data_IF_656864861327
#
_entry.id   IF_656864861327
#
_cell.length_a   1.000
_cell.length_b   1.000
_cell.length_c   1.000
_cell.angle_alpha   90.00
_cell.angle_beta   90.00
_cell.angle_gamma   90.00
#
_symmetry.space_group_name_H-M   'P 1'
#
loop_
_entity.id
_entity.type
_entity.pdbx_description
1 polymer ?
#
# COMPACT_ATOMS: atom_id res chain seq x y z
N UNK A 1 -0.69 -5.36 3.32
CA UNK A 1 0.90 -4.43 3.91
C UNK A 1 1.58 -3.31 3.35
N UNK A 2 0.92 -2.42 3.13
CA UNK A 2 1.16 -1.18 2.86
C UNK A 2 2.60 -0.78 2.97
N UNK A 3 2.60 -0.42 4.56
CA UNK A 3 3.55 0.13 5.23
C UNK A 3 4.38 -1.27 5.91
N UNK A 4 4.65 -1.95 5.14
CA UNK A 4 5.49 -3.23 5.57
C UNK A 4 5.82 -3.64 6.98
N UNK A 5 4.55 -3.29 8.28
CA UNK A 5 4.97 -3.24 9.36
C UNK A 5 4.20 -4.73 10.10
N UNK A 6 3.38 -5.81 9.39
CA UNK A 6 3.26 -6.90 9.58
C UNK A 6 4.49 -7.45 10.46
N UNK A 7 3.99 -8.04 11.41
CA UNK A 7 4.64 -8.76 12.81
C UNK A 7 4.81 -10.51 12.71
N UNK A 8 5.07 -11.47 12.82
CA UNK A 8 5.00 -12.70 13.35
C UNK A 8 4.39 -13.04 14.25
N UNK A 9 4.37 -11.87 15.29
CA UNK A 9 3.63 -12.10 16.64
C UNK A 9 2.26 -11.66 16.64
N UNK A 10 1.94 -11.36 15.54
CA UNK A 10 0.31 -10.77 15.28
C UNK A 10 -0.63 -11.84 14.92
N UNK A 11 0.40 -12.69 14.10
CA UNK A 11 -0.70 -14.04 13.76
C UNK A 11 -0.12 -15.18 13.82
N UNK A 12 0.06 -15.24 15.34
CA UNK A 12 0.76 -16.65 15.47
C UNK A 12 0.44 -18.41 14.47
N UNK A 13 1.50 -18.75 14.58
CA UNK A 13 1.70 -20.08 13.28
C UNK A 13 1.57 -19.30 12.03
N UNK A 14 1.68 -18.26 11.30
CA UNK A 14 1.71 -17.55 10.43
C UNK A 14 2.84 -17.35 10.20
N UNK A 15 4.41 -18.03 9.57
CA UNK A 15 5.20 -17.70 9.38
C UNK A 15 5.27 -16.39 8.63
N UNK A 16 4.67 -16.44 6.88
CA UNK A 16 4.37 -15.66 6.28
C UNK A 16 3.92 -14.05 6.30
N UNK A 17 3.27 -14.12 7.60
CA UNK A 17 2.68 -12.86 7.94
C UNK A 17 4.10 -12.16 8.84
N UNK A 18 4.96 -11.25 8.00
CA UNK A 18 5.86 -10.47 8.34
C UNK A 18 6.00 -9.47 7.29
N UNK A 19 6.75 -8.35 7.90
CA UNK A 19 7.19 -7.34 6.78
C UNK A 19 7.23 -7.24 5.12
N UNK A 20 7.19 -8.43 4.64
CA UNK A 20 7.56 -8.84 3.13
C UNK A 20 5.99 -9.21 2.54
N UNK A 21 5.04 -9.60 3.67
CA UNK A 21 3.76 -10.35 3.20
C UNK A 21 3.15 -9.35 2.50
N UNK A 22 2.87 -10.31 1.25
CA UNK A 22 2.00 -9.83 0.03
C UNK A 22 3.24 -9.27 -0.70
N UNK A 23 4.16 -8.98 -0.53
CA UNK A 23 4.79 -8.57 -1.79
C UNK A 23 5.74 -9.47 -2.10
N UNK A 24 5.95 -9.79 -3.40
CA UNK A 24 7.20 -10.56 -4.31
C UNK A 24 7.86 -9.26 -5.40
N UNK A 25 9.20 -9.80 -5.41
CA UNK A 25 10.16 -8.98 -6.22
C UNK A 25 10.27 -10.48 -7.53
N UNK A 26 10.08 -9.39 -8.73
CA UNK A 26 9.82 -10.47 -9.68
C UNK A 26 10.66 -9.70 -10.80
N UNK A 27 12.11 -10.90 -11.34
CA UNK A 27 13.09 -10.73 -11.91
C UNK A 27 14.25 -10.70 -11.52
N UNK A 28 15.85 -10.23 -12.10
CA UNK A 28 16.67 -10.42 -12.01
C UNK A 28 17.95 -9.28 -11.71
N UNK A 29 18.28 -9.04 -10.97
CA UNK A 29 19.44 -7.66 -11.06
C UNK A 29 19.12 -6.64 -10.40
N UNK A 30 17.75 -6.85 -8.93
CA UNK A 30 17.30 -6.11 -7.82
C UNK A 30 17.21 -7.25 -6.74
N UNK A 31 17.67 -6.58 -5.95
CA UNK A 31 16.97 -7.00 -4.65
C UNK A 31 15.81 -6.30 -3.47
N UNK A 32 15.40 -6.95 -3.02
CA UNK A 32 14.31 -6.40 -1.82
C UNK A 32 14.50 -6.58 -0.59
N UNK A 33 14.48 -5.61 0.17
CA UNK A 33 14.85 -6.42 1.78
C UNK A 33 14.28 -5.38 2.54
N UNK A 34 13.81 -5.06 3.92
CA UNK A 34 12.98 -4.22 4.63
C UNK A 34 14.21 -4.03 5.54
N UNK A 35 14.19 -2.81 5.92
CA UNK A 35 15.33 -1.61 6.82
C UNK A 35 14.22 -1.23 7.61
N UNK A 36 15.18 -0.46 8.84
CA UNK A 36 14.53 0.36 9.85
C UNK A 36 15.22 1.19 10.44
N UNK A 37 16.55 1.71 9.80
CA UNK A 37 17.35 3.11 9.63
C UNK A 37 16.61 4.14 9.26
N UNK A 38 16.77 4.68 9.62
CA UNK A 38 15.54 6.91 9.54
C UNK A 38 14.58 6.49 8.76
N UNK A 39 13.57 5.67 9.64
CA UNK A 39 12.51 5.32 8.75
C UNK A 39 11.40 6.83 8.54
N UNK A 40 10.49 6.74 8.16
CA UNK A 40 9.47 7.33 7.44
C UNK A 40 8.65 8.35 9.10
N UNK A 41 8.83 7.58 9.85
CA UNK A 41 8.29 7.77 11.49
C UNK A 41 8.38 7.01 12.51
N UNK A 42 9.02 7.00 13.79
CA UNK A 42 8.82 5.95 14.70
C UNK A 42 8.19 5.18 15.27
N UNK A 43 6.53 5.40 14.56
CA UNK A 43 5.62 4.52 14.79
C UNK A 43 5.57 3.28 13.51
N UNK A 44 6.06 3.64 12.10
CA UNK A 44 6.27 2.95 10.87
C UNK A 44 7.61 2.71 10.67
N UNK A 45 8.20 2.00 11.72
CA UNK A 45 9.73 1.78 11.52
C UNK A 45 9.96 0.84 10.26
N UNK A 46 9.34 0.13 9.78
CA UNK A 46 9.58 -0.34 8.64
C UNK A 46 9.57 -0.15 7.15
N UNK A 47 10.41 -0.15 6.62
CA UNK A 47 10.24 0.24 4.77
C UNK A 47 10.96 -0.63 3.87
N UNK A 48 10.56 -0.91 2.56
CA UNK A 48 10.95 -1.65 1.55
C UNK A 48 13.03 -0.35 0.95
N UNK A 49 13.52 -1.48 0.50
CA UNK A 49 14.39 -0.93 0.20
C UNK A 49 14.67 -1.83 -1.74
N UNK A 50 14.56 -1.31 -2.44
CA UNK A 50 14.99 -1.64 -3.75
C UNK A 50 16.65 -1.27 -4.11
N UNK A 51 17.17 -2.32 -3.87
CA UNK A 51 18.77 -1.83 -4.75
C UNK A 51 18.95 -2.75 -6.37
N UNK A 52 18.81 -1.69 -7.15
CA UNK A 52 18.65 -1.71 -8.68
C UNK A 52 20.28 -1.56 -9.07
N UNK A 53 20.49 -2.70 -9.32
CA UNK A 53 21.78 -2.89 -10.84
C UNK A 53 21.25 -2.71 -11.60
N UNK A 54 20.23 -3.05 -12.06
CA UNK A 54 20.05 -2.60 -14.06
C UNK A 54 17.98 -2.97 -13.85
N UNK A 55 17.91 -2.26 -14.41
CA UNK A 55 16.28 -1.89 -14.83
C UNK A 55 15.46 -3.15 -15.09
N UNK A 56 14.11 -3.27 -14.59
CA UNK A 56 13.26 -4.35 -15.58
C UNK A 56 12.54 -5.59 -14.36
N UNK A 57 13.09 -5.58 -13.17
CA UNK A 57 12.59 -6.01 -11.89
C UNK A 57 11.44 -5.48 -11.73
N UNK A 58 10.34 -5.99 -11.29
CA UNK A 58 9.09 -5.35 -10.93
C UNK A 58 8.84 -5.90 -9.12
N UNK A 59 8.69 -4.74 -8.44
CA UNK A 59 7.85 -5.11 -6.96
C UNK A 59 6.45 -5.35 -6.85
N UNK A 60 5.82 -6.67 -7.01
CA UNK A 60 4.72 -6.84 -7.38
C UNK A 60 3.74 -7.03 -5.95
N UNK A 61 2.73 -6.59 -5.34
CA UNK A 61 1.67 -6.72 -4.94
C UNK A 61 0.63 -7.38 -5.50
N UNK A 62 -0.05 -8.59 -5.05
CA UNK A 62 -1.47 -9.45 -5.75
C UNK A 62 -2.69 -8.83 -5.11
N UNK A 63 -2.89 -8.16 -4.22
CA UNK A 63 -3.91 -7.43 -3.24
C UNK A 63 -4.29 -8.34 -2.19
N UNK A 64 -5.82 -8.30 -2.17
CA UNK A 64 -6.47 -9.68 -1.76
C UNK A 64 -7.31 -10.30 -2.57
N UNK A 65 -7.03 -11.31 -2.82
CA UNK A 65 -7.75 -12.28 -4.11
C UNK A 65 -7.57 -11.28 -5.58
N UNK A 66 -6.82 -10.37 -5.59
CA UNK A 66 -6.94 -9.67 -6.84
C UNK A 66 -6.71 -7.87 -6.44
N UNK A 67 -6.98 -7.03 -7.52
CA UNK A 67 -6.89 -5.92 -7.44
C UNK A 67 -8.43 -5.71 -8.76
N UNK A 68 -9.22 -5.60 -8.46
CA UNK A 68 -10.54 -5.08 -9.00
C UNK A 68 -10.80 -4.08 -9.78
N UNK A 69 -10.38 -3.99 -11.16
CA UNK A 69 -10.54 -2.88 -11.72
C UNK A 69 -12.00 -2.68 -12.23
N UNK A 70 -12.54 -1.12 -12.85
CA UNK A 70 -13.78 -1.28 -13.25
C UNK A 70 -12.96 -0.34 -14.58
N UNK A 71 -13.14 -0.65 -16.01
CA UNK A 71 -13.12 0.02 -16.85
C UNK A 71 -13.46 1.45 -17.03
N UNK A 72 -12.52 2.66 -17.35
CA UNK A 72 -12.96 4.12 -17.22
C UNK A 72 -12.76 4.79 -15.72
N UNK A 73 -12.80 3.32 -14.87
CA UNK A 73 -12.95 4.45 -13.69
C UNK A 73 -11.44 4.98 -13.00
N UNK A 74 -10.55 5.87 -12.00
CA UNK A 74 -10.03 5.65 -11.79
C UNK A 74 -9.84 5.54 -10.63
N UNK A 75 -8.25 5.63 -9.97
CA UNK A 75 -7.51 4.99 -9.04
C UNK A 75 -6.42 5.90 -8.69
N UNK A 76 -6.30 6.74 -7.14
CA UNK A 76 -5.50 7.54 -6.84
C UNK A 76 -4.30 6.15 -6.56
N UNK A 77 -2.99 6.70 -6.86
CA UNK A 77 -1.96 5.93 -6.09
C UNK A 77 -1.08 6.83 -5.38
N UNK A 78 -0.66 6.37 -4.42
CA UNK A 78 0.42 7.19 -3.69
C UNK A 78 1.38 6.30 -2.94
N UNK A 79 2.18 7.00 -2.62
CA UNK A 79 3.76 6.56 -2.03
C UNK A 79 4.53 7.47 -1.43
N UNK A 80 5.21 7.00 -0.40
CA UNK A 80 6.67 7.48 0.02
C UNK A 80 7.56 7.01 -0.26
N UNK A 81 8.63 7.52 -0.80
CA UNK A 81 9.80 7.25 -1.38
C UNK A 81 11.38 8.75 -1.28
N UNK A 82 12.15 7.78 -1.10
CA UNK A 82 13.29 8.60 -1.36
C UNK A 82 14.34 7.80 -2.07
N UNK A 83 15.14 8.75 -2.52
CA UNK A 83 16.52 7.88 -3.13
C UNK A 83 18.27 8.75 -2.72
N UNK A 84 18.07 7.76 -1.58
CA UNK A 84 19.18 8.61 -0.73
C UNK A 84 20.41 8.58 -0.83
N UNK A 85 20.74 8.36 -2.46
CA UNK A 85 22.00 8.62 -2.86
C UNK A 85 22.28 9.60 -3.65
N UNK A 86 20.70 10.11 -3.96
CA UNK A 86 19.98 11.53 -4.55
C UNK A 86 20.12 11.23 -6.32
N UNK A 87 20.41 10.07 -6.55
CA UNK A 87 19.72 9.88 -8.19
C UNK A 87 18.69 9.85 -8.38
N UNK A 88 18.00 10.09 -9.01
CA UNK A 88 16.35 10.51 -9.22
C UNK A 88 16.16 8.99 -10.19
N UNK A 89 14.59 8.38 -9.73
CA UNK A 89 14.32 7.46 -10.44
C UNK A 89 13.18 7.29 -10.65
N UNK A 90 12.85 7.27 -12.16
CA UNK A 90 11.17 6.98 -12.36
C UNK A 90 10.85 5.80 -11.82
N UNK A 91 9.68 5.72 -11.94
CA UNK A 91 8.57 4.56 -11.26
C UNK A 91 7.65 3.97 -12.07
N UNK A 92 7.56 3.46 -12.85
CA UNK A 92 6.32 2.73 -13.95
C UNK A 92 5.57 1.99 -12.85
N UNK A 93 4.02 2.71 -12.56
CA UNK A 93 3.17 1.94 -11.89
C UNK A 93 2.63 0.82 -12.87
N UNK A 94 1.79 -0.31 -12.68
CA UNK A 94 1.02 -0.95 -13.52
C UNK A 94 0.26 -1.80 -13.04
N UNK A 95 -0.94 -2.21 -13.05
CA UNK A 95 -1.98 -3.03 -12.58
C UNK A 95 -1.76 -3.79 -13.83
N UNK A 96 -1.95 -5.34 -13.67
CA UNK A 96 -1.49 -6.07 -14.87
C UNK A 96 -2.49 -7.30 -14.43
N UNK A 97 -3.26 -7.67 -15.46
CA UNK A 97 -4.01 -9.02 -15.50
C UNK A 97 -3.23 -10.05 -15.10
N UNK A 98 -4.23 -11.70 -14.97
CA UNK A 98 -3.50 -13.17 -15.06
C UNK A 98 -3.12 -13.13 -16.23
N UNK A 99 -3.47 -13.00 -17.25
CA UNK A 99 -2.70 -13.07 -18.54
C UNK A 99 -1.41 -12.44 -18.74
N UNK A 100 -0.88 -11.34 -18.30
CA UNK A 100 -0.17 -10.18 -18.16
C UNK A 100 -0.47 -9.07 -18.98
N UNK A 101 -1.64 -8.82 -19.29
CA UNK A 101 -1.66 -8.09 -19.98
C UNK A 101 -2.27 -6.16 -19.06
N UNK A 102 -2.24 -5.10 -19.41
CA UNK A 102 -1.53 -4.09 -18.95
C UNK A 102 -3.18 -3.36 -18.43
N UNK A 103 -3.97 -3.63 -17.60
CA UNK A 103 -5.02 -3.03 -17.75
C UNK A 103 -4.89 -1.59 -17.02
N UNK A 104 -3.82 -1.05 -16.80
CA UNK A 104 -3.80 0.64 -16.37
C UNK A 104 -2.27 0.83 -15.99
N UNK A 105 -1.86 1.72 -16.29
CA UNK A 105 -1.12 2.51 -15.91
C UNK A 105 -0.34 4.00 -15.49
N UNK A 106 0.81 4.15 -15.01
CA UNK A 106 1.15 5.84 -14.81
C UNK A 106 2.95 5.64 -14.65
N UNK A 107 3.04 6.84 -14.42
CA UNK A 107 4.61 6.54 -13.45
C UNK A 107 4.90 7.96 -13.05
N UNK A 108 5.79 7.67 -12.40
CA UNK A 108 6.19 9.37 -11.45
C UNK A 108 7.96 9.32 -11.22
N UNK A 109 8.17 10.29 -10.77
CA UNK A 109 9.84 10.31 -10.05
C UNK A 109 10.10 10.65 -9.05
N UNK A 110 11.25 9.84 -8.53
CA UNK A 110 11.03 10.23 -6.75
C UNK A 110 12.96 10.79 -7.18
N UNK A 111 12.98 11.49 -6.65
CA UNK A 111 14.01 12.75 -6.60
C UNK A 111 14.69 13.40 -5.42
N UNK A 112 13.52 13.02 -4.68
CA UNK A 112 14.01 13.88 -2.96
C UNK A 112 14.90 12.97 -2.23
N UNK A 113 16.17 12.94 -1.55
CA UNK A 113 16.94 11.90 -0.61
C UNK A 113 15.97 12.08 0.90
N UNK A 114 15.36 12.55 0.83
CA UNK A 114 14.48 12.60 1.96
C UNK A 114 12.98 11.84 2.00
N UNK A 115 12.33 11.47 2.50
CA UNK A 115 10.73 11.08 3.05
C UNK A 115 10.05 11.85 2.33
N UNK A 116 9.40 11.23 1.10
CA UNK A 116 8.63 12.14 0.77
C UNK A 116 7.52 11.80 0.14
N UNK A 117 5.79 12.51 0.04
CA UNK A 117 4.68 11.50 -0.65
C UNK A 117 5.13 12.10 -2.47
N UNK A 118 4.48 10.91 -2.55
CA UNK A 118 4.18 10.57 -4.81
C UNK A 118 2.99 10.61 -4.75
N UNK A 119 2.55 11.01 -5.81
CA UNK A 119 0.76 10.77 -6.29
C UNK A 119 0.71 10.73 -7.31
N UNK A 120 -0.08 9.91 -8.12
CA UNK A 120 -0.74 9.79 -9.21
C UNK A 120 -2.21 9.26 -9.13
N UNK A 121 -2.21 9.14 -10.49
CA UNK A 121 -3.94 8.61 -11.14
C UNK A 121 -3.53 7.67 -12.18
N UNK A 122 -3.86 6.49 -11.88
CA UNK A 122 -3.90 5.87 -12.72
C UNK A 122 -5.86 5.41 -13.30
N UNK A 123 -6.10 5.87 -14.80
CA UNK A 123 -7.04 5.17 -15.18
C UNK A 123 -7.04 3.45 -16.13
N UNK A 124 -8.23 3.04 -15.47
CA UNK A 124 -8.59 1.32 -16.11
C UNK A 124 -8.56 1.49 -17.05
N UNK A 125 -8.14 0.73 -18.45
CA UNK A 125 -8.45 0.39 -19.34
C UNK A 125 -9.36 -0.61 -19.74
N UNK A 126 -9.36 -1.23 -18.99
CA UNK A 126 -10.42 -2.98 -18.70
C UNK A 126 -10.94 -3.06 -17.18
N UNK A 127 -11.61 -3.94 -17.44
CA UNK A 127 -12.26 -4.41 -16.43
C UNK A 127 -11.82 -5.86 -15.92
N UNK A 128 -10.88 -5.92 -14.93
CA UNK A 128 -10.16 -7.05 -14.29
C UNK A 128 -9.54 -7.38 -12.98
N UNK A 129 -9.52 -8.17 -12.49
CA UNK A 129 -8.62 -8.67 -11.89
C UNK A 129 -7.60 -8.36 -11.59
N UNK A 130 -6.44 -7.40 -11.03
CA UNK A 130 -5.34 -7.18 -11.27
C UNK A 130 -3.83 -7.69 -10.04
N UNK A 131 -3.13 -7.63 -10.67
CA UNK A 131 -1.61 -7.10 -9.86
C UNK A 131 -1.27 -6.05 -9.81
N UNK A 132 -0.85 -5.04 -8.51
CA UNK A 132 -0.31 -3.81 -8.67
C UNK A 132 1.64 -4.35 -8.70
N UNK A 133 1.71 -3.60 -10.02
CA UNK A 133 3.42 -3.99 -10.08
C UNK A 133 4.55 -2.27 -10.22
N UNK A 134 5.63 -2.36 -9.14
CA UNK A 134 6.39 -1.18 -9.25
C UNK A 134 7.62 -1.09 -9.71
N UNK A 135 7.97 -0.82 -10.81
CA UNK A 135 9.52 -0.98 -11.74
C UNK A 135 10.12 0.30 -11.87
N UNK A 136 11.12 0.25 -11.16
CA UNK A 136 11.96 1.30 -11.25
C UNK A 136 12.76 0.98 -12.44
N UNK A 137 12.73 2.74 -13.39
CA UNK A 137 13.25 2.69 -14.38
C UNK A 137 15.32 3.20 -14.48
N UNK A 138 15.49 3.10 -13.51
CA UNK A 138 16.94 3.53 -13.45
C UNK A 138 17.67 2.19 -11.99
N UNK A 139 19.17 2.51 -12.17
CA UNK A 139 19.63 1.46 -11.27
C UNK A 139 20.17 2.67 -9.70
N UNK A 140 20.45 2.22 -8.92
CA UNK A 140 20.33 2.71 -7.44
C UNK A 140 19.91 2.20 -6.47
N UNK A 141 19.94 2.66 -5.15
CA UNK A 141 19.05 2.63 -3.96
C UNK A 141 17.22 3.30 -4.32
N UNK A 142 16.41 2.45 -4.11
CA UNK A 142 15.26 3.19 -3.90
C UNK A 142 14.71 2.48 -2.36
N UNK A 143 14.41 4.00 -1.40
CA UNK A 143 13.41 3.27 -0.30
C UNK A 143 11.82 3.70 -0.56
N UNK A 144 10.96 2.80 -0.22
CA UNK A 144 9.38 2.88 -0.10
C UNK A 144 8.97 2.77 0.66
N UNK A 145 7.99 3.21 0.72
CA UNK A 145 6.65 2.92 2.56
C UNK A 145 5.28 3.33 2.16
N UNK A 146 4.20 3.25 2.80
CA UNK A 146 2.94 3.12 2.68
C UNK A 146 2.57 3.40 1.27
N UNK A 147 2.18 2.14 0.66
CA UNK A 147 2.29 1.93 -0.96
C UNK A 147 0.92 1.66 -1.01
N UNK A 148 -0.01 2.64 -1.60
CA UNK A 148 -1.65 2.86 -1.44
C UNK A 148 -1.99 2.75 -2.76
N UNK A 149 -3.45 2.23 -2.95
CA UNK A 149 -4.17 2.61 -4.48
C UNK A 149 -5.70 2.25 -3.87
N UNK A 150 -6.28 3.84 -3.90
CA UNK A 150 -7.80 3.70 -3.86
C UNK A 150 -8.15 3.98 -4.83
N UNK A 151 -9.91 3.61 -5.10
CA UNK A 151 -11.11 3.80 -6.33
C UNK A 151 -11.22 5.59 -5.74
N UNK A 152 -11.54 6.43 -7.08
CA UNK A 152 -11.39 7.57 -6.73
C UNK A 152 -13.37 7.66 -6.56
N UNK A 153 -14.41 6.78 -7.60
CA UNK A 153 -15.77 6.49 -7.28
C UNK A 153 -15.88 5.46 -5.84
N UNK A 154 -16.09 6.43 -4.91
CA UNK A 154 -16.35 5.63 -3.19
C UNK A 154 -17.81 6.58 -3.33
N UNK A 155 -18.63 5.90 -1.73
CA UNK A 155 -19.34 6.05 -1.31
C UNK A 155 -19.56 7.47 -1.33
N UNK A 156 -20.38 8.82 -1.55
CA UNK A 156 -20.54 10.16 -1.39
C UNK A 156 -19.47 10.85 -1.70
N UNK A 157 -18.21 9.98 -2.88
CA UNK A 157 -17.69 10.84 -3.47
C UNK A 157 -16.19 10.99 -2.14
N UNK A 158 -16.12 10.24 -1.21
CA UNK A 158 -15.27 10.33 -0.38
C UNK A 158 -13.51 10.17 -0.99
N UNK A 159 -12.95 11.17 -0.55
CA UNK A 159 -11.36 10.46 -0.76
C UNK A 159 -11.29 9.62 0.02
N UNK A 160 -10.31 8.30 -0.55
CA UNK A 160 -10.24 6.76 -0.05
C UNK A 160 -11.59 6.85 1.07
N UNK A 161 -12.48 6.56 0.37
CA UNK A 161 -14.21 6.54 1.08
C UNK A 161 -14.27 4.72 0.92
N UNK A 162 -15.23 4.69 1.86
CA UNK A 162 -15.83 3.39 1.37
C UNK A 162 -16.22 2.86 -0.13
N UNK A 163 -16.22 1.70 -0.20
CA UNK A 163 -16.78 1.16 -1.59
C UNK A 163 -17.70 1.26 -2.03
N UNK A 164 -18.69 2.01 -3.02
CA UNK A 164 -19.86 2.44 -2.73
C UNK A 164 -20.90 1.44 -2.64
N UNK A 165 -20.50 0.48 -3.69
CA UNK A 165 -21.57 -0.76 -3.82
C UNK A 165 -22.48 -1.14 -1.88
N UNK A 166 -21.05 -1.69 -1.34
CA UNK A 166 -21.30 -1.93 -0.31
C UNK A 166 -22.11 -1.00 1.19
N UNK A 167 -21.41 0.25 1.12
CA UNK A 167 -21.60 1.48 2.04
C UNK A 167 -23.23 1.87 1.30
N UNK A 168 -23.45 1.52 -0.20
CA UNK A 168 -25.10 2.19 -0.02
C UNK A 168 -25.57 0.79 0.45
N UNK A 169 -25.90 -0.41 0.09
CA UNK A 169 -26.77 -1.38 0.98
C UNK A 169 -26.77 -1.24 2.38
N UNK A 170 -25.68 -0.80 3.04
CA UNK A 170 -25.42 -0.65 4.68
C UNK A 170 -26.37 0.98 4.77
N UNK A 171 -26.03 1.83 4.00
CA UNK A 171 -27.26 3.12 4.08
C UNK A 171 -28.79 2.57 3.99
N UNK A 172 -28.74 2.12 2.82
CA UNK A 172 -30.31 1.44 2.85
C UNK A 172 -31.03 0.40 3.94
N UNK A 173 -30.04 0.00 4.63
CA UNK A 173 -30.76 -0.51 5.70
C UNK A 173 -31.24 0.36 6.93
N UNK A 174 -30.87 1.75 6.84
CA UNK A 174 -31.29 2.50 7.92
C UNK A 174 -30.76 2.29 9.15
N UNK A 175 -29.62 1.78 9.99
CA UNK A 175 -29.27 1.29 11.00
C UNK A 175 -29.55 2.28 11.74
N UNK A 176 -29.94 2.38 13.39
CA UNK A 176 -30.19 3.13 14.04
C UNK A 176 -28.93 3.16 14.76
N UNK A 177 -27.62 2.24 14.86
CA UNK A 177 -26.55 2.20 15.28
C UNK A 177 -25.68 1.68 14.96
N UNK A 178 -24.55 1.81 14.67
CA UNK A 178 -23.05 0.70 14.50
C UNK A 178 -22.23 0.74 15.71
N UNK A 179 -22.06 -0.58 16.16
CA UNK A 179 -20.96 -0.78 17.03
C UNK A 179 -19.83 -0.86 16.42
N UNK A 180 -18.79 -0.46 17.33
CA UNK A 180 -17.00 -0.19 16.72
C UNK A 180 -16.31 -0.04 17.63
N UNK A 181 -15.41 -0.74 17.68
CA UNK A 181 -14.79 -2.01 16.80
C UNK A 181 -15.40 -3.50 17.53
N UNK A 182 -15.81 -3.74 18.39
CA UNK A 182 -16.90 -4.59 18.90
C UNK A 182 -15.43 -5.59 19.17
N UNK A 183 -15.69 -6.34 20.56
CA UNK A 183 -15.27 -7.61 20.84
C UNK A 183 -13.68 -7.27 21.42
N UNK A 184 -13.11 -8.42 21.06
CA UNK A 184 -11.53 -8.43 21.74
C UNK A 184 -10.64 -7.86 21.06
N UNK A 185 -10.82 -6.95 19.95
CA UNK A 185 -10.28 -5.27 19.57
C UNK A 185 -10.16 -4.50 20.05
N UNK A 186 -11.67 -4.03 20.94
CA UNK A 186 -11.80 -2.79 21.96
C UNK A 186 -11.23 -3.01 23.07
N UNK A 187 -10.76 -4.43 23.58
CA UNK A 187 -10.42 -4.66 25.12
C UNK A 187 -8.84 -5.00 24.84
N UNK A 188 -8.40 -5.47 23.40
CA UNK A 188 -6.92 -6.25 23.33
C UNK A 188 -7.00 -7.33 24.67
N UNK A 189 -5.85 -7.71 24.55
CA UNK A 189 -4.59 -8.28 25.50
C UNK A 189 -4.42 -8.12 27.04
N UNK A 190 -4.92 -6.66 27.10
CA UNK A 190 -4.79 -5.90 28.23
C UNK A 190 -4.53 -4.54 28.35
N UNK A 191 -3.96 -3.72 29.19
CA UNK A 191 -3.79 -1.99 28.91
C UNK A 191 -2.83 -1.72 27.81
N UNK A 192 -1.67 -2.64 27.53
CA UNK A 192 -1.03 -2.18 26.52
C UNK A 192 -1.34 -2.14 25.55
N UNK A 193 -2.47 -2.89 24.89
CA UNK A 193 -2.99 -3.06 23.49
C UNK A 193 -4.47 -2.74 23.38
N UNK A 194 -4.87 -2.25 24.15
CA UNK A 194 -6.69 -1.73 24.17
C UNK A 194 -6.43 -0.75 23.19
N UNK A 195 -7.93 -0.73 22.18
CA UNK A 195 -8.29 -0.11 21.43
C UNK A 195 -8.16 1.14 21.84
N UNK A 196 -7.66 2.68 20.71
CA UNK A 196 -7.36 3.51 21.07
C UNK A 196 -7.37 3.98 20.07
N UNK A 197 -9.05 4.52 19.81
CA UNK A 197 -9.54 5.09 18.29
C UNK A 197 -8.56 6.88 18.30
N UNK A 198 -7.72 7.21 18.99
CA UNK A 198 -6.75 8.49 18.71
C UNK A 198 -5.71 7.80 18.27
N UNK A 199 -5.26 7.23 18.22
CA UNK A 199 -4.02 6.43 17.76
C UNK A 199 -4.53 6.12 16.30
N UNK A 200 -5.80 6.37 15.80
CA UNK A 200 -6.16 6.27 14.33
C UNK A 200 -6.41 7.54 13.39
N UNK A 201 -5.91 8.29 14.59
CA UNK A 201 -6.43 10.31 13.88
C UNK A 201 -5.15 10.80 13.36
N UNK A 202 -4.72 11.58 12.56
CA UNK A 202 -3.46 12.29 11.95
C UNK A 202 -2.85 11.65 11.28
N UNK A 203 -1.42 12.00 10.72
CA UNK A 203 -1.17 11.12 9.45
C UNK A 203 -1.03 10.56 9.45
N UNK A 204 -0.86 9.18 8.59
CA UNK A 204 -0.85 7.79 7.99
C UNK A 204 0.29 7.68 8.81
N UNK A 205 1.17 7.71 8.26
CA UNK A 205 2.84 7.55 8.76
C UNK A 205 2.95 7.70 10.40
N UNK A 206 2.56 8.80 10.76
CA UNK A 206 2.38 8.99 12.10
C UNK A 206 1.74 8.16 13.15
N UNK A 207 0.58 7.26 12.37
CA UNK A 207 -0.26 6.32 13.23
C UNK A 207 0.76 5.18 14.33
N UNK A 208 -0.10 4.81 15.60
CA UNK A 208 0.68 3.81 15.76
C UNK A 208 -0.43 2.64 15.60
N UNK A 209 0.63 1.78 15.38
CA UNK A 209 -0.11 0.13 15.26
C UNK A 209 -0.88 -0.25 16.69
N UNK A 210 -1.69 -0.92 16.50
CA UNK A 210 -3.09 -1.70 17.50
C UNK A 210 -2.73 -2.89 18.02
#
# INVERSE_FOLDING_TARGET
>A
NRDFEYDPSDREGDKNWNSTHSWTLKGDKTTFTIATTDPIHANNPHYAVLNVERPGAALENTGFDGIALNVGEKYDFSIFARVPQGQSNKLQVRLVDGEGNICGETSLTVSSRQWKTYKTVITAKATADTRLEIIPQSAGELNLDMISLFPQHTFKGRKNGLRKDLAQVLADIHPRFIRFPGGCVAHGDGLKNIYQWKNTVGPLEARKAQ
#
